data_IF_252590490349
#
_entry.id   IF_252590490349
#
_cell.length_a   1.000
_cell.length_b   1.000
_cell.length_c   1.000
_cell.angle_alpha   90.00
_cell.angle_beta   90.00
_cell.angle_gamma   90.00
#
_symmetry.space_group_name_H-M   'P 1'
#
loop_
_entity.id
_entity.type
_entity.pdbx_description
1 polymer ?
#
# COMPACT_ATOMS: atom_id res chain seq x y z
N UNK A 1 -0.69 -17.86 21.02
CA UNK A 1 -1.99 -17.07 20.91
C UNK A 1 -2.80 -18.22 21.53
N UNK A 2 -3.43 -17.80 22.45
CA UNK A 2 -4.26 -18.10 23.35
C UNK A 2 -5.99 -18.06 22.62
N UNK A 3 -6.82 -18.77 21.76
CA UNK A 3 -7.96 -17.93 21.56
C UNK A 3 -8.84 -17.98 22.98
N UNK A 4 -9.82 -16.97 23.24
CA UNK A 4 -10.35 -17.14 24.06
C UNK A 4 -12.02 -17.29 23.01
N UNK A 5 -12.32 -18.65 22.89
CA UNK A 5 -13.45 -19.20 22.36
C UNK A 5 -14.78 -18.35 22.92
N UNK A 6 -16.12 -18.30 22.15
CA UNK A 6 -17.20 -18.07 22.61
C UNK A 6 -17.91 -18.65 23.54
N UNK A 7 -18.37 -18.45 24.88
CA UNK A 7 -19.25 -19.48 25.15
C UNK A 7 -20.52 -19.53 24.60
N UNK A 8 -21.24 -20.50 24.90
CA UNK A 8 -22.48 -21.01 24.56
C UNK A 8 -23.54 -19.87 24.78
N UNK A 9 -23.61 -19.22 25.75
CA UNK A 9 -24.68 -17.99 25.83
C UNK A 9 -24.56 -17.03 24.80
N UNK A 10 -23.06 -16.78 24.77
CA UNK A 10 -22.59 -15.83 23.69
C UNK A 10 -23.32 -16.15 22.19
N UNK A 11 -22.83 -17.37 22.27
CA UNK A 11 -23.04 -18.14 20.26
C UNK A 11 -24.53 -17.89 20.03
N UNK A 12 -25.61 -18.22 21.30
CA UNK A 12 -26.89 -18.42 20.98
C UNK A 12 -27.61 -16.44 20.85
N UNK A 13 -26.81 -15.67 21.73
CA UNK A 13 -27.51 -14.62 21.38
C UNK A 13 -26.88 -13.82 19.78
N UNK A 14 -25.93 -13.82 19.54
CA UNK A 14 -25.48 -13.70 18.30
C UNK A 14 -26.24 -14.75 17.39
N UNK A 15 -26.53 -15.54 17.35
CA UNK A 15 -27.28 -16.01 16.62
C UNK A 15 -28.55 -15.60 16.30
N UNK A 16 -29.28 -14.97 17.02
CA UNK A 16 -30.61 -14.49 17.22
C UNK A 16 -30.48 -13.13 16.31
N UNK A 17 -29.46 -12.32 17.14
CA UNK A 17 -28.95 -11.09 16.10
C UNK A 17 -28.67 -11.41 14.44
N UNK A 18 -27.86 -12.11 14.22
CA UNK A 18 -28.01 -12.36 12.54
C UNK A 18 -28.71 -12.46 11.94
N UNK A 19 -29.86 -13.35 12.27
CA UNK A 19 -31.02 -13.99 11.79
C UNK A 19 -31.86 -12.25 11.55
N UNK A 20 -31.65 -11.33 12.35
CA UNK A 20 -32.24 -10.19 11.93
C UNK A 20 -31.75 -9.15 11.11
N UNK A 21 -30.67 -9.21 10.37
CA UNK A 21 -29.27 -8.31 10.22
C UNK A 21 -29.62 -9.33 8.41
N UNK A 22 -29.67 -10.27 8.31
CA UNK A 22 -29.40 -10.98 7.12
C UNK A 22 -28.12 -11.35 6.74
N UNK A 23 -28.13 -11.96 5.62
CA UNK A 23 -26.98 -11.92 5.02
C UNK A 23 -25.43 -10.50 4.45
N UNK A 24 -24.68 -10.94 5.20
CA UNK A 24 -23.63 -9.95 4.85
C UNK A 24 -22.80 -9.42 3.90
N UNK A 25 -23.26 -8.45 2.98
CA UNK A 25 -23.11 -8.35 1.21
C UNK A 25 -22.02 -8.08 1.29
N UNK A 26 -21.12 -7.78 1.85
CA UNK A 26 -19.74 -7.32 1.39
C UNK A 26 -18.99 -8.33 1.06
N UNK A 27 -17.84 -8.39 0.45
CA UNK A 27 -16.77 -9.17 0.14
C UNK A 27 -15.84 -9.66 0.96
N UNK A 28 -15.62 -10.80 1.50
CA UNK A 28 -14.50 -11.11 2.45
C UNK A 28 -13.13 -10.15 2.46
N UNK A 29 -12.57 -9.40 3.77
CA UNK A 29 -11.55 -8.68 3.69
C UNK A 29 -10.70 -9.93 3.63
N UNK A 30 -9.63 -9.50 2.42
CA UNK A 30 -8.80 -10.11 2.05
C UNK A 30 -7.08 -9.45 3.11
N UNK A 31 -6.84 -9.91 4.22
CA UNK A 31 -5.40 -9.37 4.37
C UNK A 31 -4.36 -9.21 3.72
N UNK A 32 -4.56 -9.75 2.34
CA UNK A 32 -3.32 -9.99 1.23
C UNK A 32 -3.07 -9.95 -0.18
N UNK A 33 -4.37 -9.11 -0.30
CA UNK A 33 -5.19 -8.54 -1.37
C UNK A 33 -4.54 -6.71 -1.52
N UNK A 34 -3.50 -6.86 -0.76
CA UNK A 34 -2.50 -5.38 -1.00
C UNK A 34 -2.58 -5.08 -2.63
N UNK A 35 -3.06 -3.96 -3.42
CA UNK A 35 -2.69 -3.78 -4.45
C UNK A 35 -1.34 -3.16 -4.32
N UNK A 36 -0.54 -3.89 -5.19
CA UNK A 36 0.50 -3.07 -5.15
C UNK A 36 0.92 -2.04 -5.13
N UNK A 37 1.24 -0.81 -4.54
CA UNK A 37 1.37 0.63 -4.86
C UNK A 37 2.56 0.97 -5.93
N UNK A 38 1.78 1.20 -7.01
CA UNK A 38 2.41 0.99 -8.06
C UNK A 38 3.20 2.41 -8.53
N UNK A 39 3.01 3.23 -7.81
CA UNK A 39 3.40 4.44 -7.95
C UNK A 39 4.39 5.09 -6.55
N UNK A 40 5.56 4.25 -6.79
CA UNK A 40 6.47 4.34 -6.31
C UNK A 40 7.14 5.12 -6.57
N UNK A 41 7.82 6.54 -5.83
CA UNK A 41 8.93 7.15 -6.72
C UNK A 41 10.38 6.56 -6.83
N UNK A 42 10.74 6.88 -7.45
CA UNK A 42 12.45 6.15 -7.56
C UNK A 42 13.48 7.77 -7.26
N UNK A 43 14.07 7.31 -6.44
CA UNK A 43 15.19 8.36 -6.11
C UNK A 43 16.36 8.46 -7.24
N UNK A 44 16.71 9.87 -7.70
CA UNK A 44 17.60 10.67 -7.98
C UNK A 44 18.91 10.65 -7.70
N UNK A 45 19.98 11.20 -7.74
CA UNK A 45 21.15 11.60 -7.01
C UNK A 45 21.50 11.99 -8.17
N UNK A 46 22.34 13.54 -8.13
CA UNK A 46 22.94 14.13 -8.65
C UNK A 46 24.54 14.23 -8.24
N UNK A 47 25.51 13.20 -9.29
CA UNK A 47 26.59 13.09 -8.73
C UNK A 47 27.80 14.11 -8.68
N UNK A 48 27.57 15.14 -8.81
CA UNK A 48 28.20 16.64 -8.88
C UNK A 48 28.02 17.32 -7.23
N UNK A 49 26.35 17.42 -7.24
CA UNK A 49 26.49 18.23 -5.91
C UNK A 49 25.14 17.87 -4.94
N UNK A 50 25.05 16.57 -4.95
CA UNK A 50 24.60 15.34 -4.14
C UNK A 50 22.85 15.41 -4.21
N UNK A 51 22.18 16.32 -4.84
CA UNK A 51 20.65 16.90 -5.07
C UNK A 51 20.00 15.49 -5.04
N UNK A 52 19.31 15.11 -4.54
CA UNK A 52 18.05 14.43 -4.31
C UNK A 52 16.44 14.77 -4.73
N UNK A 53 16.17 14.05 -5.88
CA UNK A 53 15.24 14.06 -6.55
C UNK A 53 14.38 13.03 -6.44
N UNK A 54 13.35 12.58 -6.56
CA UNK A 54 12.15 11.65 -6.44
C UNK A 54 11.38 11.78 -7.80
N UNK A 55 10.99 10.20 -8.55
CA UNK A 55 10.44 10.86 -9.89
C UNK A 55 10.00 9.32 -10.41
N UNK A 56 8.91 9.15 -11.00
CA UNK A 56 8.43 7.78 -11.11
C UNK A 56 8.99 7.31 -12.79
N UNK A 57 8.94 5.95 -12.83
CA UNK A 57 10.12 5.12 -13.64
C UNK A 57 10.03 5.77 -14.75
N UNK A 58 8.46 6.00 -15.66
CA UNK A 58 7.74 6.56 -16.69
C UNK A 58 8.28 7.76 -17.18
N UNK A 59 8.95 8.60 -15.83
CA UNK A 59 10.07 10.00 -16.09
C UNK A 59 11.25 9.64 -16.53
N UNK A 60 12.06 8.78 -15.65
CA UNK A 60 13.25 7.87 -15.98
C UNK A 60 13.15 7.33 -17.57
N UNK A 61 12.51 6.64 -17.73
CA UNK A 61 12.47 6.05 -19.62
C UNK A 61 12.65 6.99 -20.09
N UNK A 62 11.70 8.26 -20.07
CA UNK A 62 11.90 9.02 -21.15
C UNK A 62 13.05 9.88 -21.18
N UNK A 63 13.57 10.16 -20.08
CA UNK A 63 14.69 10.93 -20.06
C UNK A 63 14.97 11.30 -18.46
N UNK A 64 16.10 11.42 -17.99
CA UNK A 64 16.70 11.69 -16.62
C UNK A 64 16.74 13.51 -16.37
N UNK A 65 15.93 13.63 -15.46
CA UNK A 65 16.03 15.28 -15.51
C UNK A 65 17.60 16.03 -14.97
N UNK A 66 17.41 17.33 -15.86
CA UNK A 66 18.77 17.79 -15.05
C UNK A 66 19.01 19.03 -13.94
N UNK A 67 19.74 18.47 -13.10
CA UNK A 67 20.13 19.20 -11.50
C UNK A 67 20.54 20.54 -11.63
N UNK A 68 20.04 21.47 -10.74
CA UNK A 68 19.84 23.08 -11.04
C UNK A 68 21.37 23.14 -10.97
N UNK A 69 22.77 22.31 -10.89
CA UNK A 69 24.16 22.63 -10.81
C UNK A 69 24.47 22.36 -12.92
N UNK A 70 23.34 21.50 -13.48
CA UNK A 70 23.25 21.85 -14.99
C UNK A 70 23.63 20.22 -15.24
N UNK A 71 23.63 19.23 -14.46
CA UNK A 71 24.17 18.19 -15.18
C UNK A 71 22.89 16.86 -14.60
N UNK A 72 22.96 16.25 -15.22
CA UNK A 72 21.88 14.87 -15.47
C UNK A 72 21.91 14.48 -14.12
N UNK A 73 20.92 13.93 -13.59
CA UNK A 73 20.87 12.93 -12.54
C UNK A 73 20.63 11.35 -12.73
N UNK A 74 21.41 10.40 -11.93
CA UNK A 74 21.33 9.14 -12.18
C UNK A 74 20.74 8.57 -11.37
N UNK A 75 20.05 7.70 -11.49
CA UNK A 75 19.10 6.62 -10.48
C UNK A 75 19.62 5.69 -9.90
N UNK A 76 19.63 5.42 -8.15
CA UNK A 76 20.35 4.93 -7.04
C UNK A 76 18.89 4.28 -6.40
#
# INVERSE_FOLDING_TARGET
MTATHAGEELVDRLRVLTKGIGAYPHAKISVHSDKKQGTRMLKLLCPACGYLARTTKKWIEMGTPTCMCGKKMDAV
#
